data_IF_952133707947
#
_entry.id   IF_952133707947
#
_cell.length_a   1.000
_cell.length_b   1.000
_cell.length_c   1.000
_cell.angle_alpha   90.00
_cell.angle_beta   90.00
_cell.angle_gamma   90.00
#
_symmetry.space_group_name_H-M   'P 1'
#
loop_
_entity.id
_entity.type
_entity.pdbx_description
1 polymer ?
#
# COMPACT_ATOMS: atom_id res chain seq x y z
N UNK A 1 -38.97 -10.75 12.03
CA UNK A 1 -37.03 -10.93 12.37
C UNK A 1 -36.29 -10.06 10.83
N UNK A 2 -36.46 -8.70 11.22
CA UNK A 2 -35.68 -8.02 10.25
C UNK A 2 -34.13 -7.98 10.26
N UNK A 3 -33.24 -8.90 9.32
CA UNK A 3 -31.76 -9.65 9.70
C UNK A 3 -31.08 -7.69 8.99
N UNK A 4 -31.02 -6.97 9.77
CA UNK A 4 -30.23 -5.76 9.63
C UNK A 4 -28.73 -6.43 8.99
N UNK A 5 -28.48 -6.27 7.38
CA UNK A 5 -26.85 -6.32 7.18
C UNK A 5 -26.13 -5.76 7.10
N UNK A 6 -25.97 -5.37 8.23
CA UNK A 6 -24.56 -5.12 8.57
C UNK A 6 -23.41 -5.26 7.24
N UNK A 7 -23.63 -4.16 6.40
CA UNK A 7 -22.30 -5.26 5.87
C UNK A 7 -20.68 -4.47 6.52
N UNK A 8 -20.14 -5.48 7.26
CA UNK A 8 -19.34 -5.59 7.64
C UNK A 8 -18.00 -5.30 6.68
N UNK A 9 -17.99 -4.13 6.46
CA UNK A 9 -17.12 -3.18 5.69
C UNK A 9 -15.28 -3.43 5.49
N UNK A 10 -14.66 -4.78 5.66
CA UNK A 10 -13.90 -5.19 6.11
C UNK A 10 -12.46 -4.50 5.37
N UNK A 11 -11.67 -3.38 5.59
CA UNK A 11 -11.18 -2.73 4.90
C UNK A 11 -9.63 -3.75 4.36
N UNK A 12 -9.34 -3.56 3.22
CA UNK A 12 -8.61 -4.81 2.58
C UNK A 12 -7.20 -4.20 2.00
N UNK A 13 -5.95 -4.34 3.06
CA UNK A 13 -4.71 -4.26 2.39
C UNK A 13 -4.33 -5.24 1.91
N UNK A 14 -3.84 -5.45 0.63
CA UNK A 14 -3.15 -6.58 -0.30
C UNK A 14 -2.20 -7.27 0.51
N UNK A 15 -1.25 -6.48 1.22
CA UNK A 15 -0.03 -7.54 1.62
C UNK A 15 0.42 -5.99 2.86
N UNK A 16 0.85 -7.12 4.22
CA UNK A 16 1.47 -6.54 4.98
C UNK A 16 2.80 -7.65 5.49
N UNK A 17 4.29 -6.72 5.24
CA UNK A 17 4.86 -7.29 6.04
C UNK A 17 5.43 -6.53 7.84
N UNK A 18 5.70 -7.45 8.13
CA UNK A 18 6.23 -7.09 9.66
C UNK A 18 7.72 -7.06 10.39
N UNK A 19 8.45 -6.24 10.34
CA UNK A 19 9.46 -6.79 11.24
C UNK A 19 9.48 -6.20 12.40
N UNK A 20 9.71 -6.95 13.53
CA UNK A 20 9.20 -7.45 15.04
C UNK A 20 10.47 -6.88 15.72
N UNK A 21 11.87 -7.17 15.37
CA UNK A 21 13.39 -6.61 15.65
C UNK A 21 13.88 -4.88 15.61
N UNK A 22 12.73 -4.81 14.38
CA UNK A 22 13.33 -2.96 14.40
C UNK A 22 11.86 -2.13 14.63
N UNK A 23 10.99 -3.06 14.74
CA UNK A 23 9.55 -2.22 14.23
C UNK A 23 8.93 -1.65 13.42
N UNK A 24 9.60 -2.37 12.17
CA UNK A 24 9.00 -2.31 10.69
C UNK A 24 7.68 -2.44 10.63
N UNK A 25 6.70 -2.07 9.68
CA UNK A 25 5.86 -1.98 9.31
C UNK A 25 5.51 -1.57 7.79
N UNK A 26 5.08 -2.57 6.95
CA UNK A 26 4.86 -2.54 5.50
C UNK A 26 3.67 -2.53 4.93
N UNK A 27 2.80 -1.65 4.95
CA UNK A 27 1.51 -1.86 3.88
C UNK A 27 1.55 -1.64 2.48
N UNK A 28 1.24 -2.67 1.85
CA UNK A 28 1.36 -2.81 0.19
C UNK A 28 0.06 -2.94 -0.35
N UNK A 29 -0.07 -2.16 -1.83
CA UNK A 29 -0.94 -2.41 -2.14
C UNK A 29 -0.51 -2.61 -4.00
N UNK A 30 -1.42 -3.89 -4.32
CA UNK A 30 -1.44 -4.43 -6.08
C UNK A 30 -2.35 -4.07 -6.62
N UNK A 31 -2.32 -3.08 -8.36
CA UNK A 31 -2.80 -3.33 -8.70
C UNK A 31 -2.76 -3.43 -10.53
N UNK A 32 -3.09 -4.25 -10.52
CA UNK A 32 -2.56 -5.01 -12.11
C UNK A 32 -3.54 -4.91 -13.02
N UNK A 33 -4.11 -3.58 -13.83
CA UNK A 33 -4.63 -2.83 -14.86
C UNK A 33 -3.54 -2.19 -15.72
N UNK A 34 -4.12 -2.15 -16.74
CA UNK A 34 -3.76 -1.24 -18.16
C UNK A 34 -3.70 0.46 -18.11
N UNK A 35 -4.26 0.93 -16.78
CA UNK A 35 -3.99 1.89 -16.71
C UNK A 35 -3.08 2.55 -15.69
N UNK A 36 -1.77 3.43 -15.70
CA UNK A 36 -1.42 3.84 -14.39
C UNK A 36 -2.04 3.80 -13.11
N UNK A 37 -1.16 3.92 -12.04
CA UNK A 37 -1.45 4.09 -10.79
C UNK A 37 -1.06 5.83 -10.59
N UNK A 38 -2.19 6.17 -9.68
CA UNK A 38 -2.20 7.47 -9.44
C UNK A 38 -2.41 7.60 -7.67
N UNK A 39 -2.31 8.93 -7.48
CA UNK A 39 -2.06 9.40 -5.86
C UNK A 39 -3.14 9.08 -5.02
N UNK A 40 -3.98 8.56 -5.69
CA UNK A 40 -5.42 7.95 -4.48
C UNK A 40 -5.62 6.83 -4.55
N UNK A 41 -4.56 5.96 -5.18
CA UNK A 41 -4.39 4.85 -4.60
C UNK A 41 -3.45 4.42 -3.40
N UNK A 42 -2.25 5.13 -3.39
CA UNK A 42 -1.39 5.76 -1.92
C UNK A 42 -2.20 5.96 -0.80
N UNK A 43 -3.48 7.16 -1.17
CA UNK A 43 -4.10 8.18 -0.31
C UNK A 43 -4.95 6.87 0.31
N UNK A 44 -5.48 6.18 -0.72
CA UNK A 44 -6.37 4.91 0.24
C UNK A 44 -5.53 3.97 1.12
N UNK A 45 -4.65 3.47 0.61
CA UNK A 45 -3.61 2.54 1.51
C UNK A 45 -3.45 3.40 3.00
N UNK A 46 -2.93 4.30 3.00
CA UNK A 46 -2.35 5.21 4.08
C UNK A 46 -3.78 5.38 4.58
N UNK A 47 -4.89 5.58 4.28
CA UNK A 47 -6.42 5.29 4.86
C UNK A 47 -5.93 4.57 5.59
N UNK A 48 -5.92 3.11 4.97
CA UNK A 48 -6.47 1.59 5.93
C UNK A 48 -5.19 1.33 6.69
N UNK A 49 -4.12 1.37 6.82
CA UNK A 49 -3.16 1.52 7.48
C UNK A 49 -3.74 2.08 8.95
N UNK A 50 -4.03 3.28 8.87
CA UNK A 50 -4.56 4.02 10.32
C UNK A 50 -5.42 2.93 11.28
N UNK A 51 -6.59 1.65 10.45
CA UNK A 51 -6.97 0.46 11.38
C UNK A 51 -6.56 -0.44 11.48
N UNK A 52 -4.96 -0.37 12.00
CA UNK A 52 -4.15 -1.56 11.50
C UNK A 52 -3.64 -1.49 13.10
N UNK A 53 -4.15 -2.30 14.08
CA UNK A 53 -3.28 -2.03 15.11
C UNK A 53 -2.35 -3.12 15.42
N UNK A 54 -0.98 -2.42 15.38
CA UNK A 54 0.35 -3.16 16.09
C UNK A 54 0.98 -2.19 15.82
N UNK A 55 1.64 -2.30 17.41
CA UNK A 55 3.04 -1.56 17.78
C UNK A 55 2.39 0.67 17.42
N UNK A 56 1.39 0.66 17.31
CA UNK A 56 1.18 2.02 16.79
C UNK A 56 1.80 2.94 17.69
N UNK A 57 2.36 2.71 18.77
CA UNK A 57 3.43 4.06 19.85
C UNK A 57 4.60 4.19 18.86
N UNK A 58 5.60 3.01 18.29
CA UNK A 58 6.46 3.17 17.85
C UNK A 58 6.92 2.22 16.60
N UNK A 59 5.70 2.25 15.99
CA UNK A 59 6.13 1.24 14.42
C UNK A 59 6.72 2.46 13.48
N UNK A 60 7.97 1.89 12.42
CA UNK A 60 8.05 2.82 12.04
C UNK A 60 7.12 2.16 10.20
N UNK A 61 6.24 2.67 9.49
CA UNK A 61 5.56 2.82 8.77
C UNK A 61 6.27 2.91 7.11
N UNK A 62 6.46 1.97 6.18
CA UNK A 62 6.72 2.20 5.17
C UNK A 62 5.66 1.84 3.98
N UNK A 63 5.98 2.17 2.65
CA UNK A 63 4.24 2.13 1.55
C UNK A 63 4.76 1.31 0.57
N UNK A 64 4.18 0.66 0.09
CA UNK A 64 4.70 0.04 -1.41
C UNK A 64 3.74 -0.19 -2.55
N UNK A 65 3.25 0.14 -3.60
CA UNK A 65 2.29 0.09 -4.60
C UNK A 65 3.06 -0.66 -5.65
N UNK A 66 2.41 -1.34 -6.63
CA UNK A 66 2.55 -2.91 -7.52
C UNK A 66 1.47 -2.34 -8.31
N UNK A 67 2.46 -1.77 -9.73
CA UNK A 67 1.59 -1.26 -10.38
C UNK A 67 2.52 -2.11 -12.29
N UNK A 68 1.06 -3.21 -12.69
CA UNK A 68 1.54 -3.53 -14.08
C UNK A 68 1.53 -2.52 -15.11
N UNK A 69 1.46 -1.65 -15.57
CA UNK A 69 0.92 -0.34 -15.93
C UNK A 69 2.15 1.09 -16.00
N UNK A 70 2.57 0.69 -14.61
CA UNK A 70 3.54 1.73 -13.90
C UNK A 70 2.39 3.02 -13.17
N UNK A 71 3.02 4.26 -13.02
CA UNK A 71 3.09 5.15 -12.10
C UNK A 71 2.62 6.40 -13.24
N UNK A 72 1.75 7.39 -12.84
CA UNK A 72 1.77 8.98 -13.22
C UNK A 72 2.67 9.70 -12.51
N UNK A 73 3.10 10.64 -13.22
CA UNK A 73 3.74 11.36 -12.85
C UNK A 73 4.04 12.18 -11.22
N UNK A 74 2.32 12.57 -11.38
CA UNK A 74 2.27 12.49 -10.04
C UNK A 74 2.32 12.13 -8.94
N UNK A 75 1.96 10.58 -8.78
CA UNK A 75 2.60 9.56 -8.30
C UNK A 75 4.02 9.39 -8.14
N UNK A 76 5.26 9.17 -9.14
CA UNK A 76 5.97 9.24 -8.97
C UNK A 76 6.68 10.23 -8.23
N UNK A 77 6.29 11.55 -8.36
CA UNK A 77 6.52 13.37 -7.71
C UNK A 77 6.61 12.86 -5.93
N UNK A 78 5.47 11.76 -6.04
CA UNK A 78 4.53 12.32 -4.47
C UNK A 78 5.37 11.16 -3.40
N UNK A 79 5.84 9.91 -4.32
CA UNK A 79 6.33 8.84 -3.91
C UNK A 79 8.24 9.02 -3.63
N UNK A 80 8.86 10.19 -4.33
CA UNK A 80 9.52 10.64 -3.80
C UNK A 80 10.02 11.80 -2.66
N UNK A 81 8.77 12.23 -2.25
CA UNK A 81 8.73 13.03 -1.03
C UNK A 81 8.30 12.27 0.05
N UNK A 82 7.52 11.14 0.17
CA UNK A 82 6.57 10.68 0.73
C UNK A 82 7.64 9.30 1.06
N UNK A 83 8.79 8.79 0.88
CA UNK A 83 9.12 7.67 0.39
C UNK A 83 9.03 6.62 0.00
N UNK A 84 7.67 6.34 -1.00
CA UNK A 84 7.08 5.13 -1.47
C UNK A 84 7.41 4.13 -1.82
N UNK A 85 7.69 2.95 -1.91
CA UNK A 85 8.27 1.80 -2.73
C UNK A 85 7.59 2.16 -3.99
N UNK A 86 8.22 2.17 -4.96
CA UNK A 86 7.04 1.99 -6.86
C UNK A 86 7.81 0.58 -7.32
N UNK A 87 7.01 -0.47 -7.36
CA UNK A 87 6.82 -1.91 -8.26
C UNK A 87 6.47 -1.81 -9.23
N UNK A 88 6.98 -1.19 -10.61
CA UNK A 88 6.60 -1.60 -11.98
C UNK A 88 7.20 -2.98 -12.29
N UNK A 89 6.74 -3.50 -13.34
CA UNK A 89 7.44 -4.18 -14.18
C UNK A 89 9.06 -4.75 -14.51
N UNK A 90 9.80 -3.72 -13.97
CA UNK A 90 11.28 -3.13 -14.75
C UNK A 90 11.78 -3.08 -13.38
N UNK A 91 10.91 -2.48 -12.30
CA UNK A 91 11.50 -2.91 -11.16
C UNK A 91 11.42 -4.06 -10.31
N UNK A 92 10.63 -4.86 -10.29
CA UNK A 92 10.31 -6.23 -10.16
C UNK A 92 11.25 -7.60 -10.80
N UNK A 93 11.44 -7.07 -12.16
CA UNK A 93 12.30 -7.59 -12.47
C UNK A 93 13.88 -7.17 -12.44
N UNK A 94 14.25 -6.32 -11.87
CA UNK A 94 15.07 -5.98 -11.20
C UNK A 94 15.27 -6.93 -9.60
N UNK A 95 14.28 -6.76 -9.09
CA UNK A 95 14.27 -7.72 -7.56
C UNK A 95 14.22 -9.33 -7.78
N UNK A 96 14.01 -9.82 -8.48
CA UNK A 96 14.22 -11.36 -8.83
C UNK A 96 16.01 -11.24 -9.65
N UNK A 97 16.51 -10.73 -9.79
CA UNK A 97 17.86 -11.08 -10.52
C UNK A 97 18.87 -10.48 -9.52
#
# INVERSE_FOLDING_TARGET
MHREETSDNQEEIGVVALNEDTNDIMFGECKWSSKPVGTEVYAELVRKAKVVQWRNEDRKEHYALFSKAGFTDEMRELAKKDDVLLFDLEAIEKALK
#
